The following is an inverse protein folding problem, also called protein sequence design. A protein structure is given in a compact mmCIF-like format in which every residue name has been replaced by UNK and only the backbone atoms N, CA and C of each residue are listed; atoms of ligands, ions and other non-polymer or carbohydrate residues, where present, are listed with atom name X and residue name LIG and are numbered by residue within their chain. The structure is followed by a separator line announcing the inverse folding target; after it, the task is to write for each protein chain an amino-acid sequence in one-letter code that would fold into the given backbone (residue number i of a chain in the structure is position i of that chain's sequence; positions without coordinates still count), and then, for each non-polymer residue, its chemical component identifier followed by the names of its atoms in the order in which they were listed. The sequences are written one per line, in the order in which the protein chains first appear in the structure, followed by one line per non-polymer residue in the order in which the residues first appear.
data_IF_858900398707
#
_entry.id   IF_858900398707
#
_cell.length_a   1.000
_cell.length_b   1.000
_cell.length_c   1.000
_cell.angle_alpha   90.00
_cell.angle_beta   90.00
_cell.angle_gamma   90.00
#
_symmetry.space_group_name_H-M   'P 1'
#
loop_
_entity.id
_entity.type
_entity.pdbx_description
1 polymer ?
#
# COMPACT_ATOMS: atom_id res chain seq x y z
N UNK A 1 -1.62 -19.43 -7.18
CA UNK A 1 -0.38 -18.70 -7.29
C UNK A 1 -0.02 -17.49 -7.88
N UNK A 2 0.22 -17.07 -7.43
CA UNK A 2 0.86 -15.51 -8.07
C UNK A 2 1.92 -15.67 -9.53
N UNK A 3 1.68 -14.98 -10.18
CA UNK A 3 2.15 -15.34 -11.86
C UNK A 3 2.90 -14.05 -12.40
N UNK A 4 3.94 -14.12 -12.88
CA UNK A 4 5.23 -13.20 -13.15
C UNK A 4 4.18 -11.79 -13.98
N UNK A 5 2.97 -12.66 -14.70
CA UNK A 5 1.93 -11.88 -15.63
C UNK A 5 1.63 -10.88 -14.63
N UNK A 6 0.85 -11.20 -13.73
CA UNK A 6 -0.14 -10.65 -13.04
C UNK A 6 1.01 -9.66 -12.05
N UNK A 7 1.86 -9.82 -11.63
CA UNK A 7 2.94 -9.00 -10.77
C UNK A 7 3.18 -7.56 -12.06
N UNK A 8 3.27 -8.20 -13.55
CA UNK A 8 3.80 -6.75 -14.67
C UNK A 8 2.47 -5.79 -14.66
N UNK A 9 1.32 -5.97 -14.35
CA UNK A 9 0.06 -5.18 -14.21
C UNK A 9 0.77 -3.96 -13.01
N UNK A 10 1.48 -4.17 -12.25
CA UNK A 10 1.30 -3.62 -11.34
C UNK A 10 3.18 -1.87 -11.32
N UNK A 11 2.69 -0.95 -11.37
CA UNK A 11 3.78 0.24 -11.60
C UNK A 11 4.93 -0.16 -11.10
N UNK A 12 4.92 -0.93 -9.55
CA UNK A 12 6.03 -0.75 -8.61
C UNK A 12 7.27 -2.28 -9.53
N UNK A 13 6.57 -2.89 -9.91
CA UNK A 13 7.52 -3.82 -10.45
C UNK A 13 8.04 -3.38 -12.57
N UNK A 14 7.73 -2.32 -12.71
CA UNK A 14 7.89 -1.69 -13.69
C UNK A 14 9.57 -1.53 -13.99
N UNK A 15 9.86 -1.81 -15.50
CA UNK A 15 10.86 -1.93 -16.17
C UNK A 15 12.06 -3.60 -15.76
N UNK A 16 11.04 -4.32 -14.97
CA UNK A 16 11.82 -5.71 -14.44
C UNK A 16 11.39 -6.50 -15.57
N UNK A 17 12.31 -7.83 -15.81
CA UNK A 17 12.18 -8.13 -17.06
C UNK A 17 11.58 -9.80 -16.40
N UNK A 18 10.57 -10.36 -17.18
CA UNK A 18 9.91 -11.88 -17.04
C UNK A 18 10.51 -12.84 -16.08
N UNK A 19 11.98 -13.21 -15.75
CA UNK A 19 12.26 -13.54 -14.96
C UNK A 19 12.77 -13.61 -13.38
N UNK A 20 12.94 -11.93 -13.35
CA UNK A 20 13.10 -11.32 -12.58
C UNK A 20 11.58 -11.23 -11.60
N UNK A 21 10.88 -10.66 -12.60
CA UNK A 21 9.35 -11.24 -12.00
C UNK A 21 8.80 -12.40 -11.41
N UNK A 22 9.53 -13.24 -11.78
CA UNK A 22 9.18 -14.87 -11.70
C UNK A 22 9.86 -14.88 -10.04
N UNK A 23 11.10 -14.49 -9.55
CA UNK A 23 11.61 -14.79 -8.86
C UNK A 23 10.87 -14.03 -7.74
N UNK A 24 10.18 -12.71 -7.76
CA UNK A 24 9.44 -11.91 -6.91
C UNK A 24 8.06 -12.70 -6.89
N UNK A 25 7.43 -13.18 -6.98
CA UNK A 25 6.07 -14.14 -7.36
C UNK A 25 6.31 -15.04 -6.34
N UNK A 26 7.27 -15.88 -6.22
CA UNK A 26 7.92 -16.92 -5.52
C UNK A 26 7.93 -16.30 -3.68
N UNK A 27 7.56 -14.66 -3.73
CA UNK A 27 7.26 -14.19 -1.93
C UNK A 27 6.21 -13.96 -1.73
N UNK A 28 5.43 -13.84 -3.39
CA UNK A 28 4.05 -13.44 -3.09
C UNK A 28 2.80 -14.40 -2.53
N UNK A 29 1.93 -13.78 -1.77
CA UNK A 29 0.82 -15.09 -1.35
C UNK A 29 -0.50 -14.18 -1.44
N UNK A 30 -1.53 -14.71 -1.78
CA UNK A 30 -2.95 -14.31 -2.33
C UNK A 30 -3.69 -14.12 -1.16
N UNK A 31 -4.48 -13.34 -0.97
CA UNK A 31 -5.61 -13.28 0.09
C UNK A 31 -6.94 -12.16 0.15
N UNK A 32 -7.89 -12.64 0.04
CA UNK A 32 -9.33 -12.37 -0.06
C UNK A 32 -9.62 -11.58 1.36
N UNK A 33 -10.64 -10.67 0.99
CA UNK A 33 -10.92 -9.60 2.41
C UNK A 33 -11.99 -9.55 2.21
N UNK A 34 -13.37 -9.35 2.88
CA UNK A 34 -14.79 -9.49 2.64
C UNK A 34 -15.10 -7.57 2.77
N UNK A 35 -16.14 -7.54 2.23
CA UNK A 35 -16.27 -6.10 2.69
C UNK A 35 -16.08 -5.78 4.08
N UNK A 36 -15.73 -4.26 4.35
CA UNK A 36 -15.69 -3.33 5.53
C UNK A 36 -14.19 -4.06 6.50
N UNK A 37 -13.84 -4.83 6.32
CA UNK A 37 -12.80 -5.73 6.63
C UNK A 37 -11.59 -4.73 6.47
N UNK A 38 -11.14 -4.89 8.19
CA UNK A 38 -9.88 -4.19 8.31
C UNK A 38 -8.62 -4.50 7.84
N UNK A 39 -7.67 -4.28 6.58
CA UNK A 39 -6.56 -5.16 6.25
C UNK A 39 -5.35 -4.87 7.30
N UNK A 40 -5.35 -3.39 7.89
CA UNK A 40 -4.43 -3.44 9.19
C UNK A 40 -4.79 -1.78 9.70
N UNK A 41 -4.32 -1.82 10.91
CA UNK A 41 -4.69 -0.46 11.85
C UNK A 41 -3.60 0.61 12.11
N UNK A 42 -3.87 1.64 11.72
CA UNK A 42 -3.02 2.69 12.00
C UNK A 42 -2.70 2.53 13.51
N UNK A 43 -0.96 3.22 13.28
CA UNK A 43 -0.27 2.39 15.25
C UNK A 43 0.56 1.29 15.27
N UNK A 44 -0.24 0.07 14.23
CA UNK A 44 0.69 -1.04 14.12
C UNK A 44 1.71 -1.44 13.66
N UNK A 45 2.25 -2.64 13.76
CA UNK A 45 3.78 -3.01 13.07
C UNK A 45 3.25 -3.19 11.21
N UNK A 46 4.14 -2.82 10.76
CA UNK A 46 4.18 -3.05 8.85
C UNK A 46 4.75 -4.23 8.90
N UNK A 47 4.42 -5.51 8.36
CA UNK A 47 4.47 -6.54 8.07
C UNK A 47 4.92 -6.72 6.81
N UNK A 48 3.14 -6.60 5.84
CA UNK A 48 3.25 -6.72 4.56
C UNK A 48 3.33 -5.68 3.93
N UNK A 49 3.55 -6.03 2.25
CA UNK A 49 3.46 -4.82 1.47
C UNK A 49 2.09 -5.69 0.73
N UNK A 50 1.51 -4.76 -0.04
CA UNK A 50 -0.23 -4.83 -0.45
C UNK A 50 -0.02 -4.82 -2.01
N UNK A 51 -0.39 -5.38 -2.89
CA UNK A 51 -0.98 -5.08 -4.16
C UNK A 51 -2.16 -5.33 -4.48
N UNK A 52 -3.40 -4.55 -4.50
CA UNK A 52 -4.92 -4.10 -5.00
C UNK A 52 -5.05 -5.28 -6.55
N UNK A 53 -5.38 -6.31 -6.25
CA UNK A 53 -5.81 -7.00 -7.67
C UNK A 53 -7.24 -6.70 -8.15
N UNK A 54 -7.99 -6.75 -7.53
CA UNK A 54 -9.92 -6.37 -7.57
C UNK A 54 -9.98 -5.85 -6.28
N UNK A 55 -11.27 -4.84 -6.38
CA UNK A 55 -12.28 -4.11 -5.19
C UNK A 55 -11.41 -2.79 -5.09
N UNK A 56 -11.48 -2.46 -3.93
CA UNK A 56 -11.38 -0.89 -3.56
C UNK A 56 -11.14 -0.94 -1.66
N UNK A 57 -9.77 -0.25 -1.58
CA UNK A 57 -9.73 -0.03 -0.05
C UNK A 57 -9.06 1.00 0.13
N UNK A 58 -9.82 1.41 1.60
CA UNK A 58 -9.89 2.93 2.01
C UNK A 58 -8.66 2.97 2.84
N UNK A 59 -7.92 4.24 2.56
CA UNK A 59 -6.50 4.10 3.32
C UNK A 59 -7.28 5.51 4.28
N UNK A 60 -7.32 5.09 5.66
CA UNK A 60 -8.11 6.32 6.30
C UNK A 60 -6.92 6.75 7.41
N UNK A 61 -7.11 7.76 8.08
CA UNK A 61 -6.76 8.47 9.55
C UNK A 61 -8.16 8.43 9.99
N UNK A 62 -7.36 8.72 11.69
CA UNK A 62 -8.18 8.96 12.39
C UNK A 62 -7.29 10.21 13.24
N UNK A 63 -8.40 11.34 13.67
CA UNK A 63 -7.90 12.44 14.41
C UNK A 63 -8.69 13.00 15.48
N UNK A 64 -8.56 13.74 17.01
CA UNK A 64 -9.33 14.15 17.38
C UNK A 64 -9.11 15.70 17.63
N UNK A 65 -10.19 16.02 17.64
CA UNK A 65 -10.15 17.53 17.85
C UNK A 65 -11.41 17.71 18.25
N UNK A 66 -10.59 18.59 19.68
CA UNK A 66 -11.68 18.34 20.71
C UNK A 66 -12.56 17.18 21.24
N UNK A 67 -13.91 17.39 21.39
CA UNK A 67 -14.57 16.57 22.17
C UNK A 67 -15.28 15.39 20.43
N UNK A 68 -14.25 16.37 19.59
CA UNK A 68 -14.83 15.67 17.96
C UNK A 68 -13.97 14.25 17.60
N UNK A 69 -14.38 13.16 17.68
CA UNK A 69 -13.73 11.84 16.70
C UNK A 69 -14.19 11.96 15.33
N UNK A 70 -12.92 11.94 14.13
CA UNK A 70 -13.25 11.72 12.96
C UNK A 70 -12.45 10.70 12.65
N UNK A 71 -13.05 10.20 11.23
CA UNK A 71 -12.56 9.15 10.57
C UNK A 71 -12.52 10.02 9.04
N UNK A 72 -11.03 9.69 8.55
CA UNK A 72 -10.89 10.45 7.15
C UNK A 72 -10.49 9.41 6.47
N UNK A 73 -11.02 9.29 4.73
CA UNK A 73 -10.30 8.33 4.07
C UNK A 73 -9.28 9.59 3.27
N UNK A 74 -8.43 9.47 3.04
CA UNK A 74 -7.07 10.26 2.93
C UNK A 74 -7.15 9.66 1.30
N UNK A 75 -7.22 8.22 0.93
CA UNK A 75 -6.65 7.61 -0.20
C UNK A 75 -7.32 6.76 -0.47
N UNK A 76 -8.56 6.59 -1.76
CA UNK A 76 -8.35 5.18 -2.09
C UNK A 76 -7.58 4.15 -3.07
N UNK A 77 -7.40 2.90 -2.47
CA UNK A 77 -6.75 2.08 -3.80
C UNK A 77 -7.41 1.93 -4.30
N UNK A 78 -7.27 1.70 -5.53
CA UNK A 78 -7.84 0.88 -6.78
C UNK A 78 -6.70 -0.16 -7.17
N UNK A 79 -7.32 -0.89 -8.27
CA UNK A 79 -6.55 -1.89 -9.20
C UNK A 79 -5.25 -1.74 -9.78
N UNK A 80 -4.65 -2.41 -9.20
CA UNK A 80 -3.41 -2.30 -10.14
C UNK A 80 -2.14 -1.37 -8.88
N UNK A 81 -2.55 -0.31 -7.85
CA UNK A 81 -2.02 0.35 -7.06
C UNK A 81 -1.36 -0.55 -5.55
N UNK A 82 -0.56 0.06 -5.32
CA UNK A 82 -0.20 -0.87 -4.32
C UNK A 82 -0.17 -0.08 -2.36
N UNK A 83 -0.40 -0.65 -1.15
CA UNK A 83 -0.40 0.00 -0.41
C UNK A 83 0.19 -0.44 0.88
N UNK A 84 0.60 0.03 2.15
CA UNK A 84 1.29 -0.48 3.20
C UNK A 84 2.78 -0.95 2.97
N UNK A 85 3.47 0.38 2.15
CA UNK A 85 4.76 0.11 2.56
C UNK A 85 5.95 0.12 3.69
N UNK A 86 5.25 0.96 4.55
CA UNK A 86 5.55 1.10 5.78
C UNK A 86 6.53 -0.27 6.16
N UNK A 87 6.12 -1.50 5.64
CA UNK A 87 7.04 -2.60 5.74
C UNK A 87 8.06 -2.83 5.07
N UNK A 88 8.73 -1.63 4.16
CA UNK A 88 9.87 -1.40 3.47
C UNK A 88 10.55 -0.23 4.15
N UNK A 89 9.89 0.57 5.07
CA UNK A 89 10.67 1.51 5.83
C UNK A 89 10.62 1.46 7.09
N UNK A 90 11.50 1.69 8.00
CA UNK A 90 11.98 2.38 9.32
C UNK A 90 11.21 3.33 9.86
N UNK A 91 10.30 3.27 10.51
CA UNK A 91 10.77 2.43 12.07
C UNK A 91 9.45 1.44 11.90
N UNK A 92 8.88 0.77 10.92
CA UNK A 92 7.93 -0.32 10.02
C UNK A 92 6.20 -0.04 11.03
N UNK A 93 5.88 1.39 11.09
CA UNK A 93 4.87 1.50 11.67
C UNK A 93 3.57 2.13 10.68
N UNK A 94 2.88 1.56 10.84
CA UNK A 94 1.58 2.15 10.06
C UNK A 94 0.94 3.77 10.32
N UNK A 95 1.07 4.20 9.91
CA UNK A 95 0.54 5.75 9.61
C UNK A 95 -0.62 5.55 9.51
N UNK A 96 -1.10 5.24 8.74
CA UNK A 96 -2.65 4.75 8.50
C UNK A 96 -3.48 3.69 8.66
N UNK A 97 -4.51 3.39 8.82
CA UNK A 97 -5.36 2.24 8.50
C UNK A 97 -6.16 1.70 7.09
N UNK A 98 -6.05 0.87 6.88
CA UNK A 98 -6.57 -0.05 5.76
C UNK A 98 -8.22 -0.71 6.01
N UNK A 99 -8.87 -0.23 4.83
CA UNK A 99 -10.61 -0.67 5.62
C UNK A 99 -10.90 -0.60 3.85
N UNK A 100 -11.45 -2.07 3.59
CA UNK A 100 -12.22 -2.73 2.48
C UNK A 100 -13.65 -1.92 1.95
N UNK A 101 -13.34 -1.08 1.20
CA UNK A 101 -14.50 -1.00 0.86
C UNK A 101 -16.08 -1.80 0.37
N UNK A 102 -15.31 -3.07 -0.81
CA UNK A 102 -15.62 -3.44 -1.12
C UNK A 102 -15.19 -4.70 -0.56
N UNK A 103 -15.51 -6.42 -0.81
CA UNK A 103 -14.91 -7.03 -1.07
C UNK A 103 -13.12 -7.10 -2.20
N UNK A 104 -12.19 -7.10 -1.63
CA UNK A 104 -11.04 -7.28 -2.31
C UNK A 104 -10.10 -8.65 -2.26
N UNK A 105 -9.27 -8.59 -3.02
CA UNK A 105 -8.17 -9.78 -3.59
C UNK A 105 -6.78 -8.79 -3.36
N UNK A 106 -5.95 -9.30 -2.81
CA UNK A 106 -4.88 -8.83 -2.78
C UNK A 106 -3.76 -9.70 -2.76
N UNK A 107 -2.40 -8.68 -3.15
CA UNK A 107 -1.49 -9.71 -3.60
C UNK A 107 -0.56 -8.91 -2.24
N UNK A 108 0.11 -10.38 -1.00
CA UNK A 108 1.11 -9.92 0.24
C UNK A 108 1.87 -10.15 -0.56
N UNK A 109 3.21 -9.74 0.17
CA UNK A 109 4.87 -10.23 0.36
C UNK A 109 5.00 -9.35 1.63
N UNK A 110 6.12 -10.35 2.81
CA UNK A 110 6.67 -10.01 3.69
C UNK A 110 7.77 -8.50 3.44
N UNK A 111 7.49 -7.63 3.93
CA UNK A 111 8.23 -7.06 3.77
C UNK A 111 10.18 -6.94 4.35
N UNK A 112 10.15 -7.58 5.26
CA UNK A 112 11.36 -8.21 5.47
C UNK A 112 12.27 -9.40 4.94
N UNK A 113 11.21 -9.97 4.16
CA UNK A 113 12.15 -11.29 2.57
C UNK A 113 12.15 -10.15 1.58
N UNK A 114 11.64 -9.42 1.59
CA UNK A 114 11.24 -8.50 0.10
C UNK A 114 12.66 -7.89 0.53
N UNK A 115 12.68 -7.05 1.49
CA UNK A 115 13.82 -6.22 1.13
C UNK A 115 15.53 -7.54 1.53
N UNK A 116 15.52 -8.09 2.19
CA UNK A 116 16.87 -9.33 2.05
C UNK A 116 16.54 -9.33 0.55
N UNK A 117 15.95 -9.91 -0.30
CA UNK A 117 15.91 -10.48 -1.80
C UNK A 117 16.09 -9.37 -2.45
N UNK A 118 15.82 -8.04 -2.13
CA UNK A 118 16.41 -6.37 -2.68
C UNK A 118 17.75 -6.07 -2.91
N UNK A 119 18.16 -6.93 -0.84
CA UNK A 119 19.55 -6.36 -0.90
C UNK A 119 20.57 -7.67 -1.49
N UNK A 120 20.13 -8.44 -1.98
CA UNK A 120 21.07 -9.54 -2.40
C UNK A 120 20.77 -9.49 -4.34
N UNK A 121 20.11 -8.63 -5.13
CA UNK A 121 19.73 -8.61 -5.95
C UNK A 121 19.84 -6.74 -6.40
N UNK A 122 20.92 -6.26 -6.21
CA UNK A 122 21.08 -4.40 -6.22
C UNK A 122 20.24 -4.34 -7.62
N UNK A 123 20.49 -4.88 -8.58
CA UNK A 123 19.37 -4.26 -9.72
C UNK A 123 17.79 -3.84 -9.74
N UNK A 124 17.27 -5.15 -9.24
CA UNK A 124 15.77 -5.23 -9.11
C UNK A 124 15.76 -4.44 -7.44
N UNK A 125 16.63 -4.41 -6.66
CA UNK A 125 16.26 -3.38 -5.86
C UNK A 125 16.34 -1.86 -5.55
N UNK A 126 16.72 -1.61 -7.11
CA UNK A 126 17.16 -0.47 -7.39
C UNK A 126 15.95 0.06 -8.14
N UNK A 127 15.75 -0.71 -8.63
CA UNK A 127 14.14 0.05 -10.01
C UNK A 127 13.00 -0.59 -8.66
N UNK A 128 13.21 -0.77 -7.95
CA UNK A 128 11.59 -1.18 -7.04
C UNK A 128 11.95 -0.24 -5.92
N UNK A 129 12.96 0.65 -5.69
CA UNK A 129 12.89 1.69 -4.56
C UNK A 129 13.15 2.64 -5.32
N UNK A 130 13.25 2.87 -6.58
CA UNK A 130 12.53 4.05 -8.09
C UNK A 130 11.55 3.85 -7.73
N UNK A 131 10.94 2.75 -8.42
CA UNK A 131 9.36 3.16 -8.71
C UNK A 131 8.60 3.18 -7.03
N UNK A 132 9.33 2.60 -5.70
CA UNK A 132 8.57 3.35 -5.03
C UNK A 132 8.45 4.29 -4.33
N UNK A 133 9.47 5.36 -4.26
CA UNK A 133 9.80 6.40 -4.65
C UNK A 133 8.98 7.41 -5.18
N UNK A 134 8.72 6.89 -6.64
CA UNK A 134 7.63 7.69 -7.24
C UNK A 134 6.06 7.56 -6.56
N UNK A 135 5.69 6.15 -6.09
CA UNK A 135 4.52 6.13 -6.20
C UNK A 135 4.38 6.90 -5.03
N UNK A 136 5.35 7.12 -3.46
CA UNK A 136 5.24 7.32 -2.50
C UNK A 136 5.12 9.33 -2.92
N UNK A 137 6.18 9.78 -3.57
CA UNK A 137 5.58 11.16 -3.76
C UNK A 137 4.05 11.16 -4.34
N UNK A 138 3.85 10.88 -5.46
CA UNK A 138 2.83 10.98 -6.32
C UNK A 138 1.64 10.39 -4.77
N UNK A 139 1.59 9.81 -3.95
CA UNK A 139 0.62 9.54 -2.99
C UNK A 139 0.93 10.73 -1.58
N UNK A 140 1.69 10.99 -1.42
CA UNK A 140 1.93 12.03 -0.33
C UNK A 140 1.40 13.57 -1.16
N UNK A 141 1.35 13.76 -2.17
CA UNK A 141 0.67 14.71 -2.67
C UNK A 141 -1.30 14.54 -2.78
N UNK A 142 -1.44 13.26 -3.00
CA UNK A 142 -2.92 13.27 -3.28
C UNK A 142 -3.25 13.32 -1.75
N UNK A 143 -2.32 12.83 -1.06
CA UNK A 143 -3.01 12.41 0.09
C UNK A 143 -3.17 13.86 1.16
N UNK A 144 -2.21 15.09 0.94
CA UNK A 144 -1.95 16.46 1.46
C UNK A 144 -3.65 16.75 0.83
N UNK A 145 -3.84 16.52 -0.24
CA UNK A 145 -4.94 17.72 -0.79
C UNK A 145 -6.17 16.94 -0.23
N UNK A 146 -6.40 16.08 0.07
CA UNK A 146 -7.55 15.20 0.43
C UNK A 146 -7.62 15.65 1.96
N UNK A 147 -6.94 15.92 2.87
CA UNK A 147 -6.51 16.52 3.96
C UNK A 147 -6.60 17.30 3.96
N UNK A 148 -6.47 18.60 3.30
CA UNK A 148 -6.73 20.23 3.22
C UNK A 148 -7.80 20.66 2.90
N UNK A 149 -8.68 19.52 1.93
CA UNK A 149 -10.36 19.49 1.66
C UNK A 149 -10.89 19.08 3.02
N UNK A 150 -10.77 18.38 3.84
CA UNK A 150 -11.02 17.81 4.97
C UNK A 150 -10.95 18.56 6.22
N UNK A 151 -9.76 19.39 6.29
CA UNK A 151 -9.72 20.44 7.47
C UNK A 151 -10.18 21.76 7.00
N UNK A 152 -11.04 22.14 5.75
CA UNK A 152 -11.82 22.95 5.53
C UNK A 152 -13.06 22.91 5.73
N UNK A 153 -13.24 21.48 5.38
CA UNK A 153 -15.08 21.17 5.62
C UNK A 153 -15.03 21.52 7.10
N UNK A 154 -14.11 21.55 8.12
CA UNK A 154 -14.33 21.82 9.67
C UNK A 154 -14.81 23.40 9.67
N UNK A 155 -13.77 24.03 9.01
CA UNK A 155 -13.55 25.05 9.19
C UNK A 155 -14.70 26.26 8.88
N UNK A 156 -15.58 25.26 7.98
CA UNK A 156 -17.03 26.36 7.33
C UNK A 156 -18.30 25.78 7.82
N UNK A 157 -18.08 24.54 8.95
CA UNK A 157 -19.31 24.44 9.87
C UNK A 157 -19.04 26.03 11.12
#
# INVERSE_FOLDING_TARGET
MVSAEILKSFSLFSGLAQPELAEIAKLCRERAYERHSLIFTIGGSATDVYLLETGKVDIQIEFKIHDYEMVATVYTVGRGEIFGWSALVPPHRLTASARCEGKADVIMMNGKELMEFLEKDKRIGYVIMKNLSALISSRLASTTIALRHEIQKLIKK
#
